data_IF_893123473110
#
_entry.id   IF_893123473110
#
_cell.length_a   1.000
_cell.length_b   1.000
_cell.length_c   1.000
_cell.angle_alpha   90.00
_cell.angle_beta   90.00
_cell.angle_gamma   90.00
#
_symmetry.space_group_name_H-M   'P 1'
#
loop_
_entity.id
_entity.type
_entity.pdbx_description
1 polymer ?
#
# COMPACT_ATOMS: atom_id res chain seq x y z
N UNK A 1 -15.88 -3.17 -12.76
CA UNK A 1 -17.03 -3.12 -11.25
C UNK A 1 -15.89 -1.97 -10.74
N UNK A 2 -14.65 -2.43 -10.05
CA UNK A 2 -13.67 -1.32 -9.67
C UNK A 2 -12.47 -1.27 -10.72
N UNK A 3 -11.96 0.18 -10.78
CA UNK A 3 -11.32 1.04 -11.61
C UNK A 3 -10.13 1.47 -11.07
N UNK A 4 -9.83 1.21 -9.70
CA UNK A 4 -8.63 1.49 -9.14
C UNK A 4 -8.31 1.27 -7.40
N UNK A 5 -7.53 0.26 -7.80
CA UNK A 5 -7.35 -0.50 -6.57
C UNK A 5 -6.20 -0.18 -5.88
N UNK A 6 -5.67 0.82 -4.97
CA UNK A 6 -5.46 0.82 -3.76
C UNK A 6 -4.60 -0.15 -2.73
N UNK A 7 -3.08 -0.23 -2.94
CA UNK A 7 -2.48 -1.61 -2.21
C UNK A 7 -1.65 -0.58 -0.93
N UNK A 8 -1.73 -0.74 0.11
CA UNK A 8 -0.26 -0.15 0.73
C UNK A 8 0.50 -1.29 0.57
N UNK A 9 1.65 -0.74 0.65
CA UNK A 9 2.88 -1.12 0.18
C UNK A 9 3.69 -1.24 1.22
N UNK A 10 4.22 -1.91 2.00
CA UNK A 10 5.86 -1.83 2.89
C UNK A 10 6.75 -2.37 2.16
N UNK A 11 8.09 -1.33 1.53
CA UNK A 11 9.30 -2.06 0.38
C UNK A 11 9.89 -2.17 1.35
N UNK A 12 10.19 -2.42 2.98
CA UNK A 12 11.10 -3.01 3.68
C UNK A 12 10.83 -4.94 3.87
N UNK A 13 9.45 -5.10 3.42
CA UNK A 13 9.04 -6.41 3.93
C UNK A 13 8.04 -6.72 2.34
N UNK A 14 8.60 -6.56 1.27
CA UNK A 14 7.66 -6.64 0.11
C UNK A 14 7.64 -8.47 0.09
N UNK A 15 8.24 -8.86 0.48
CA UNK A 15 8.37 -10.49 0.50
C UNK A 15 7.08 -11.15 1.63
N UNK A 16 6.72 -9.90 2.51
CA UNK A 16 5.66 -10.75 3.74
C UNK A 16 4.58 -10.53 3.17
N UNK A 17 4.28 -9.43 1.86
CA UNK A 17 3.54 -9.19 1.39
C UNK A 17 2.73 -10.08 0.09
N UNK A 18 3.43 -10.48 0.10
CA UNK A 18 3.79 -11.62 -1.62
C UNK A 18 2.25 -11.47 -1.62
N UNK A 19 1.39 -12.48 -0.83
CA UNK A 19 -0.24 -12.99 -1.02
C UNK A 19 -1.14 -11.64 -1.10
N UNK A 20 -1.28 -10.74 -0.82
CA UNK A 20 -1.70 -9.80 -0.88
C UNK A 20 -1.62 -8.99 -2.32
N UNK A 21 -0.58 -8.63 -2.30
CA UNK A 21 0.12 -7.84 -3.69
C UNK A 21 -0.19 -8.59 -5.18
N UNK A 22 -0.07 -10.24 -4.98
CA UNK A 22 -0.52 -10.90 -5.62
C UNK A 22 -2.10 -10.71 -5.91
N UNK A 23 -2.93 -11.12 -5.05
CA UNK A 23 -4.48 -10.49 -5.27
C UNK A 23 -4.38 -9.47 -5.84
N UNK A 24 -3.99 -8.17 -5.30
CA UNK A 24 -4.42 -7.13 -5.93
C UNK A 24 -3.93 -7.31 -7.52
N UNK A 25 -3.04 -7.75 -7.70
CA UNK A 25 -2.74 -7.69 -9.66
C UNK A 25 -3.70 -8.78 -9.86
N UNK A 26 -4.32 -9.46 -9.60
CA UNK A 26 -5.24 -10.61 -9.85
C UNK A 26 -6.86 -9.61 -10.49
N UNK A 27 -7.49 -9.07 -9.09
CA UNK A 27 -8.04 -8.49 -9.01
C UNK A 27 -8.10 -7.00 -10.30
N UNK A 28 -7.11 -6.75 -9.91
CA UNK A 28 -6.57 -5.36 -11.42
C UNK A 28 -6.90 -6.02 -12.61
N UNK A 29 -6.22 -7.60 -12.64
CA UNK A 29 -6.48 -8.02 -14.35
C UNK A 29 -7.89 -8.46 -14.37
N UNK A 30 -8.77 -8.69 -13.59
CA UNK A 30 -9.88 -9.54 -13.71
C UNK A 30 -10.79 -8.12 -14.35
N UNK A 31 -10.22 -7.33 -13.77
CA UNK A 31 -11.65 -5.36 -13.94
C UNK A 31 -10.98 -4.85 -14.86
N UNK A 32 -9.64 -5.02 -15.60
CA UNK A 32 -9.29 -4.25 -15.94
C UNK A 32 -8.99 -2.43 -15.27
N UNK A 33 -8.34 -2.79 -13.84
CA UNK A 33 -8.26 -1.80 -13.17
C UNK A 33 -6.90 -1.20 -13.30
N UNK A 34 -6.55 0.20 -12.42
CA UNK A 34 -5.24 0.52 -12.12
C UNK A 34 -5.11 0.04 -10.55
N UNK A 35 -3.51 -0.14 -10.49
CA UNK A 35 -3.07 -0.68 -9.58
C UNK A 35 -1.89 0.63 -8.43
N UNK A 36 -2.87 1.49 -7.42
CA UNK A 36 -2.36 2.08 -6.78
C UNK A 36 -1.39 1.80 -5.85
N UNK A 37 0.11 1.58 -5.66
CA UNK A 37 0.66 1.07 -4.83
C UNK A 37 1.02 2.58 -3.70
N UNK A 38 0.83 2.30 -2.53
CA UNK A 38 0.75 3.52 -1.80
C UNK A 38 1.66 3.14 -0.25
N UNK A 39 2.71 3.86 0.23
CA UNK A 39 3.79 3.37 1.17
C UNK A 39 4.23 5.11 1.72
N UNK A 40 3.79 4.50 3.02
CA UNK A 40 4.45 5.77 4.29
C UNK A 40 6.05 5.57 4.40
N UNK A 41 6.45 7.19 4.59
CA UNK A 41 7.73 7.03 4.94
C UNK A 41 8.14 8.42 5.87
N UNK A 42 9.04 8.09 6.77
CA UNK A 42 9.50 9.40 7.59
C UNK A 42 10.14 10.25 6.48
N UNK A 43 10.11 12.04 6.86
CA UNK A 43 10.30 12.70 6.08
C UNK A 43 12.35 12.74 5.86
N UNK A 44 13.20 11.29 6.73
CA UNK A 44 14.46 11.64 6.42
C UNK A 44 14.65 10.08 6.25
N UNK A 45 15.90 9.57 6.71
CA UNK A 45 16.36 8.41 6.18
C UNK A 45 15.52 7.00 7.11
N UNK A 46 15.46 6.17 6.26
CA UNK A 46 14.64 4.80 7.07
C UNK A 46 15.71 3.35 6.41
N UNK A 47 15.04 2.12 6.65
CA UNK A 47 15.76 1.30 6.30
C UNK A 47 15.74 1.25 4.59
N UNK A 48 15.05 1.67 4.24
CA UNK A 48 14.58 1.53 2.38
C UNK A 48 15.48 2.64 1.56
N UNK A 49 15.43 3.63 2.63
CA UNK A 49 16.32 4.50 1.61
C UNK A 49 16.91 5.94 2.65
N UNK A 50 17.91 6.77 2.27
CA UNK A 50 18.34 7.67 2.33
C UNK A 50 17.16 9.27 2.80
N UNK A 51 16.60 9.19 2.15
CA UNK A 51 15.19 10.89 2.52
C UNK A 51 14.40 10.29 1.67
N UNK A 52 13.07 11.09 1.45
CA UNK A 52 12.18 10.93 1.52
C UNK A 52 11.80 10.87 -0.07
N UNK A 53 12.72 11.66 -1.05
CA UNK A 53 12.28 11.51 -2.73
C UNK A 53 12.83 10.44 -2.88
N UNK A 54 14.18 9.87 -2.70
CA UNK A 54 14.84 8.02 -2.71
C UNK A 54 13.61 7.43 -2.46
N UNK A 55 12.59 7.58 -1.13
CA UNK A 55 12.08 6.45 -0.91
C UNK A 55 10.77 6.84 -2.04
N UNK A 56 10.61 7.79 -2.55
CA UNK A 56 9.11 8.08 -3.25
C UNK A 56 9.67 7.50 -4.96
N UNK A 57 11.29 7.64 -5.60
CA UNK A 57 11.64 6.93 -6.95
C UNK A 57 11.76 5.59 -6.62
N UNK A 58 12.16 4.56 -5.11
CA UNK A 58 12.19 3.95 -5.29
C UNK A 58 10.76 2.69 -5.35
N UNK A 59 9.48 3.53 -4.57
CA UNK A 59 8.23 2.54 -4.73
C UNK A 59 7.61 3.15 -6.07
N UNK A 60 8.02 4.21 -7.16
CA UNK A 60 7.81 4.42 -8.28
C UNK A 60 8.10 3.29 -9.27
N UNK A 61 9.43 3.08 -9.46
CA UNK A 61 10.36 1.76 -9.78
C UNK A 61 9.76 0.75 -9.56
N UNK A 62 9.22 0.52 -8.40
CA UNK A 62 8.59 -1.05 -7.66
C UNK A 62 7.05 -0.77 -8.57
N UNK A 63 6.23 -0.04 -9.05
CA UNK A 63 5.37 -0.18 -9.28
C UNK A 63 5.09 0.08 -10.59
N UNK A 64 6.28 0.52 -11.46
CA UNK A 64 6.49 -0.02 -12.81
C UNK A 64 6.92 -1.55 -13.42
N UNK A 65 7.80 -1.83 -12.43
CA UNK A 65 7.79 -3.29 -12.57
C UNK A 65 7.02 -4.14 -12.48
N UNK A 66 6.23 -4.02 -11.41
CA UNK A 66 4.53 -4.73 -10.88
C UNK A 66 3.98 -4.57 -12.45
N UNK A 67 3.86 -3.16 -13.20
CA UNK A 67 3.09 -2.94 -14.16
C UNK A 67 3.71 -3.79 -15.16
N UNK A 68 4.92 -3.74 -15.42
CA UNK A 68 5.74 -4.78 -16.83
C UNK A 68 5.45 -5.89 -16.89
N UNK A 69 5.80 -6.50 -15.43
CA UNK A 69 5.69 -7.88 -14.73
C UNK A 69 4.36 -8.51 -15.18
N UNK A 70 3.42 -7.77 -14.71
CA UNK A 70 1.83 -8.22 -14.79
C UNK A 70 0.55 -7.98 -15.96
N UNK A 71 1.24 -6.95 -16.56
CA UNK A 71 0.65 -6.34 -17.67
C UNK A 71 -0.71 -5.62 -17.05
N UNK A 72 -0.62 -4.47 -16.14
CA UNK A 72 -1.47 -4.08 -15.72
C UNK A 72 -1.00 -2.39 -15.39
N UNK A 73 -1.66 -1.55 -15.77
CA UNK A 73 -1.73 0.18 -15.33
C UNK A 73 -1.19 0.18 -13.87
N UNK A 74 -0.15 0.56 -13.59
CA UNK A 74 0.00 1.23 -12.22
C UNK A 74 0.33 2.61 -11.71
N UNK A 75 0.41 3.21 -10.74
CA UNK A 75 1.25 4.22 -10.20
C UNK A 75 1.36 4.44 -8.94
N UNK A 76 2.26 5.27 -8.58
CA UNK A 76 2.75 4.94 -7.09
C UNK A 76 2.39 6.43 -6.32
N UNK A 77 2.04 6.57 -4.93
CA UNK A 77 1.89 7.19 -4.00
C UNK A 77 2.83 7.33 -2.59
N UNK A 78 4.01 8.17 -2.48
CA UNK A 78 4.64 8.13 -1.30
C UNK A 78 3.80 9.02 -0.60
N UNK A 79 3.72 8.78 0.91
CA UNK A 79 2.92 9.69 1.70
C UNK A 79 4.05 9.78 3.25
N UNK A 80 4.27 11.08 3.24
CA UNK A 80 5.18 11.41 4.39
C UNK A 80 4.37 11.92 5.59
N UNK A 81 4.75 11.44 6.32
CA UNK A 81 4.42 10.93 7.94
C UNK A 81 5.32 11.38 9.03
N UNK A 82 5.19 12.03 9.64
CA UNK A 82 6.08 12.46 10.86
C UNK A 82 6.16 11.29 11.90
N UNK A 83 5.36 10.66 12.27
CA UNK A 83 5.16 9.92 13.13
C UNK A 83 3.85 9.18 12.75
N UNK A 84 4.89 7.74 11.75
CA UNK A 84 4.03 6.80 11.12
C UNK A 84 3.12 5.86 11.78
N UNK A 85 3.39 5.24 12.80
CA UNK A 85 3.24 4.42 13.91
C UNK A 85 1.81 5.01 14.06
N UNK A 86 1.63 5.97 14.37
CA UNK A 86 0.16 6.79 15.29
C UNK A 86 -0.29 7.61 13.84
N UNK A 87 0.30 7.85 12.72
CA UNK A 87 -0.42 8.30 11.39
C UNK A 87 -0.87 7.35 10.23
N UNK A 88 -0.28 6.48 10.01
CA UNK A 88 -0.18 5.21 9.61
C UNK A 88 -1.64 4.93 8.75
N UNK A 89 -2.58 4.56 9.55
CA UNK A 89 -4.72 4.46 9.49
C UNK A 89 -5.05 5.57 9.10
N UNK A 90 -4.76 7.35 9.41
CA UNK A 90 -5.33 8.42 9.42
C UNK A 90 -4.80 8.67 7.66
N UNK A 91 -3.61 8.37 7.15
CA UNK A 91 -2.76 8.70 5.93
C UNK A 91 -3.09 7.94 4.95
N UNK A 92 -3.68 6.42 5.44
CA UNK A 92 -3.60 5.78 4.24
C UNK A 92 -5.60 6.27 3.85
N UNK A 93 -6.10 6.35 4.66
CA UNK A 93 -7.83 7.31 4.48
C UNK A 93 -7.75 7.80 3.46
N UNK A 94 -6.84 9.54 3.80
CA UNK A 94 -6.54 10.20 3.58
C UNK A 94 -5.93 9.94 1.87
N UNK A 95 -5.09 8.87 1.67
CA UNK A 95 -4.72 8.54 0.30
C UNK A 95 -5.63 7.93 -0.21
N UNK A 96 -6.50 6.88 0.36
CA UNK A 96 -7.81 6.32 -0.03
C UNK A 96 -8.66 7.40 -0.96
N UNK A 97 -9.26 8.14 -0.34
CA UNK A 97 -9.45 9.73 -1.28
C UNK A 97 -9.26 10.07 -1.98
N UNK A 98 -7.64 10.96 -1.99
CA UNK A 98 -7.32 11.87 -2.49
C UNK A 98 -6.78 10.70 -3.87
N UNK A 99 -6.85 9.54 -3.71
CA UNK A 99 -6.34 8.93 -5.38
C UNK A 99 -7.45 8.44 -6.02
N UNK A 100 -8.77 8.45 -5.37
CA UNK A 100 -10.08 7.99 -6.27
C UNK A 100 -9.97 6.60 -6.10
N UNK A 101 -9.17 5.96 -5.23
CA UNK A 101 -9.81 4.45 -5.52
C UNK A 101 -10.49 3.97 -5.04
N UNK A 102 -11.61 2.89 -5.98
CA UNK A 102 -12.19 1.78 -4.96
C UNK A 102 -12.63 0.49 -4.65
N UNK A 103 -11.53 0.37 -4.36
CA UNK A 103 -11.37 -0.61 -3.64
C UNK A 103 -9.79 -0.66 -3.19
N UNK A 104 -9.89 -1.20 -1.67
CA UNK A 104 -8.36 -1.46 -1.13
C UNK A 104 -8.06 -2.57 -0.83
N UNK A 105 -6.73 -3.07 -1.38
CA UNK A 105 -6.70 -4.93 -1.09
C UNK A 105 -5.31 -4.55 -0.18
N UNK A 106 -5.28 -5.27 1.38
CA UNK A 106 -4.33 -4.98 2.11
C UNK A 106 -4.31 -6.23 2.83
N UNK A 107 -3.12 -6.60 3.04
CA UNK A 107 -2.90 -7.41 4.48
C UNK A 107 -3.35 -7.21 5.57
N UNK A 108 -3.95 -8.65 5.88
CA UNK A 108 -4.26 -8.69 7.95
C UNK A 108 -3.26 -8.52 8.36
N UNK A 109 -3.59 -8.10 9.65
CA UNK A 109 -2.72 -8.67 10.97
C UNK A 109 -1.41 -9.73 11.03
N UNK A 110 -0.34 -9.93 10.79
CA UNK A 110 -0.10 -11.42 11.14
C UNK A 110 0.38 -11.54 12.43
N UNK A 111 -0.14 -12.57 12.95
CA UNK A 111 0.25 -12.69 14.47
C UNK A 111 2.12 -12.85 14.41
N UNK A 112 2.58 -11.88 15.62
CA UNK A 112 3.91 -11.79 15.63
C UNK A 112 4.77 -11.08 14.88
N UNK A 113 4.58 -10.74 13.90
CA UNK A 113 4.95 -9.67 12.96
C UNK A 113 4.57 -8.43 13.16
N UNK A 114 3.73 -8.06 14.10
CA UNK A 114 3.27 -6.89 14.39
C UNK A 114 4.32 -6.00 15.37
N UNK A 115 4.25 -6.78 16.20
CA UNK A 115 5.75 -6.46 17.11
C UNK A 115 7.19 -6.02 16.39
N UNK A 116 7.36 -6.32 15.12
CA UNK A 116 8.74 -6.46 14.61
C UNK A 116 8.26 -4.48 13.13
N UNK A 117 7.08 -4.90 13.13
CA UNK A 117 6.63 -3.88 11.89
C UNK A 117 5.77 -2.67 12.26
N UNK A 118 5.68 -2.12 13.56
CA UNK A 118 4.75 -1.63 14.23
C UNK A 118 4.83 -0.22 13.84
N UNK A 119 5.94 -0.03 12.81
CA UNK A 119 6.29 1.49 12.37
C UNK A 119 5.46 1.23 11.05
N UNK A 120 5.45 0.16 10.25
CA UNK A 120 4.51 0.33 8.50
C UNK A 120 3.41 -0.64 8.87
N UNK A 121 2.76 -0.85 9.92
CA UNK A 121 1.79 -1.92 10.22
C UNK A 121 0.76 -1.09 10.38
N UNK A 122 -0.24 -1.25 9.11
CA UNK A 122 -1.50 -0.69 9.42
C UNK A 122 -2.37 -1.91 9.46
N UNK A 123 -3.82 -1.26 10.44
CA UNK A 123 -4.98 -1.94 11.09
C UNK A 123 -5.98 -1.52 10.02
N UNK A 124 -6.11 -3.09 9.37
CA UNK A 124 -7.16 -3.87 8.49
C UNK A 124 -8.21 -3.73 8.77
N UNK A 125 -8.44 -3.90 10.13
CA UNK A 125 -9.78 -3.84 10.77
C UNK A 125 -10.09 -2.12 10.57
N UNK A 126 -9.99 -1.62 10.72
CA UNK A 126 -9.55 -0.23 11.00
C UNK A 126 -10.15 0.45 10.11
N UNK A 127 -9.17 0.36 8.75
CA UNK A 127 -9.38 0.81 7.53
C UNK A 127 -10.64 0.55 7.25
N UNK A 128 -10.94 -0.97 7.14
CA UNK A 128 -12.05 -1.95 6.80
C UNK A 128 -13.41 -1.09 7.75
N UNK A 129 -13.37 -0.86 8.57
CA UNK A 129 -14.62 -0.13 9.67
C UNK A 129 -14.85 1.27 9.27
N UNK A 130 -13.38 2.32 8.72
CA UNK A 130 -13.61 3.21 8.54
C UNK A 130 -13.60 3.76 7.06
N UNK A 131 -12.97 3.50 6.45
CA UNK A 131 -13.46 3.32 4.60
C UNK A 131 -14.80 3.69 4.20
N UNK A 132 -14.86 4.36 3.19
CA UNK A 132 -16.37 4.31 2.55
C UNK A 132 -16.51 3.71 1.21
N UNK A 133 -15.20 2.96 0.65
CA UNK A 133 -14.59 1.98 -0.29
C UNK A 133 -14.79 0.66 0.15
N UNK A 134 -14.65 -0.02 -0.95
CA UNK A 134 -14.59 -1.57 -0.73
C UNK A 134 -13.42 -1.64 0.00
N UNK A 135 -13.16 -3.24 1.32
CA UNK A 135 -11.79 -3.35 1.42
C UNK A 135 -11.49 -4.96 1.31
N UNK A 136 -10.56 -5.19 0.76
CA UNK A 136 -10.29 -7.04 0.75
C UNK A 136 -9.14 -7.11 1.74
N UNK A 137 -9.52 -7.63 2.81
CA UNK A 137 -8.57 -8.24 3.36
C UNK A 137 -7.84 -9.40 3.23
N UNK A 138 -6.48 -9.35 2.98
CA UNK A 138 -5.97 -10.66 2.54
C UNK A 138 -4.96 -11.51 3.91
N UNK A 139 -5.29 -12.52 4.36
CA UNK A 139 -5.06 -13.11 5.54
C UNK A 139 -3.55 -14.11 4.90
#
# INVERSE_FOLDING_TARGET
MYQSILVPTDLAHVEKLHKSLQTAVHLAQQYGATLCYAAVTPNGPSSVAASAEEFEQKLKAFAAEQGETHGVKTRSVAVVAHDAAVELDDRLLDTIEETGADLVVMASHVPGLADRLHIMHSNAGRIAARAEVSVFVVR
#
